data_IF_497474097860
#
_entry.id   IF_497474097860
#
_cell.length_a   1.000
_cell.length_b   1.000
_cell.length_c   1.000
_cell.angle_alpha   90.00
_cell.angle_beta   90.00
_cell.angle_gamma   90.00
#
_symmetry.space_group_name_H-M   'P 1'
#
loop_
_entity.id
_entity.type
_entity.pdbx_description
1 polymer ?
#
# COMPACT_ATOMS: atom_id res chain seq x y z
N UNK A 1 34.11 9.80 10.18
CA UNK A 1 33.59 9.24 9.86
C UNK A 1 33.25 9.98 9.83
N UNK A 2 32.85 9.93 10.37
CA UNK A 2 32.92 10.01 10.31
C UNK A 2 31.81 9.12 10.73
N UNK A 3 32.10 9.95 10.93
CA UNK A 3 31.19 9.76 11.49
C UNK A 3 30.55 9.67 11.41
N UNK A 4 31.31 9.16 11.90
CA UNK A 4 29.96 9.82 12.61
C UNK A 4 28.26 10.31 12.18
N UNK A 5 28.30 10.22 11.30
CA UNK A 5 27.04 10.79 10.46
C UNK A 5 25.88 10.11 10.82
N UNK A 6 26.04 8.94 11.03
CA UNK A 6 24.88 8.61 11.47
C UNK A 6 24.43 8.81 12.33
N UNK A 7 24.62 9.40 13.47
CA UNK A 7 23.34 10.10 14.48
C UNK A 7 22.94 10.92 13.58
N UNK A 8 22.85 11.21 13.02
CA UNK A 8 22.13 12.91 12.37
C UNK A 8 20.66 12.42 11.56
N UNK A 9 21.34 10.95 11.27
CA UNK A 9 19.86 10.65 10.27
C UNK A 9 18.34 10.61 11.44
N UNK A 10 17.07 10.93 10.28
CA UNK A 10 15.81 10.95 10.92
C UNK A 10 15.74 9.83 11.58
N UNK A 11 14.64 9.37 12.53
CA UNK A 11 14.22 8.54 12.82
C UNK A 11 13.58 7.99 11.75
N UNK A 12 12.81 8.38 11.16
CA UNK A 12 11.91 7.88 10.23
C UNK A 12 12.57 7.06 8.80
N UNK A 13 13.96 7.46 8.71
CA UNK A 13 14.53 6.18 7.49
C UNK A 13 15.78 5.79 8.69
N UNK A 14 15.18 5.54 9.89
CA UNK A 14 15.92 4.35 10.49
C UNK A 14 14.28 3.45 10.22
N UNK A 15 13.44 3.67 10.20
CA UNK A 15 12.28 2.65 10.60
C UNK A 15 11.70 2.46 8.76
N UNK A 16 12.10 3.43 7.99
CA UNK A 16 11.69 2.78 6.80
C UNK A 16 13.14 2.26 5.99
N UNK A 17 12.35 1.14 5.03
CA UNK A 17 13.62 0.64 4.57
C UNK A 17 13.69 1.47 3.19
N UNK A 18 15.25 1.79 2.73
CA UNK A 18 15.77 2.32 1.52
C UNK A 18 14.98 1.87 0.43
N UNK A 19 15.12 0.66 0.02
CA UNK A 19 14.79 -0.15 -0.66
C UNK A 19 13.25 -0.38 -1.27
N UNK A 20 12.28 0.09 0.12
CA UNK A 20 11.06 -0.37 0.07
C UNK A 20 10.98 -1.66 0.90
N UNK A 21 9.73 -1.72 0.80
CA UNK A 21 8.83 -2.90 1.53
C UNK A 21 8.78 -4.21 0.65
N UNK A 22 9.14 -4.90 0.31
CA UNK A 22 8.37 -6.21 -0.48
C UNK A 22 6.89 -6.53 0.28
N UNK A 23 6.40 -6.69 -0.77
CA UNK A 23 5.03 -6.92 -0.09
C UNK A 23 3.81 -8.09 -1.17
N UNK A 24 3.17 -8.69 -0.75
CA UNK A 24 2.40 -9.79 -1.63
C UNK A 24 1.53 -8.53 -2.68
N UNK A 25 1.38 -8.28 -4.28
CA UNK A 25 0.60 -7.34 -4.85
C UNK A 25 -0.90 -8.36 -5.05
N UNK A 26 -1.81 -7.74 -4.93
CA UNK A 26 -2.98 -7.86 -5.40
C UNK A 26 -3.84 -7.44 -5.81
N UNK A 27 -5.23 -7.45 -6.15
CA UNK A 27 -6.36 -6.67 -6.30
C UNK A 27 -7.38 -7.08 -5.94
N UNK A 28 -8.90 -6.12 -5.96
CA UNK A 28 -9.81 -6.35 -4.89
C UNK A 28 -10.88 -5.14 -5.95
N UNK A 29 -11.82 -5.70 -5.53
CA UNK A 29 -13.22 -4.84 -6.00
C UNK A 29 -12.88 -5.16 -7.86
N UNK A 30 -12.69 -5.72 -8.58
CA UNK A 30 -12.86 -5.89 -9.74
C UNK A 30 -14.17 -7.05 -10.13
N UNK A 31 -14.78 -6.54 -11.59
CA UNK A 31 -16.11 -7.46 -11.59
C UNK A 31 -16.00 -9.13 -11.36
N UNK A 32 -16.59 -10.02 -10.06
CA UNK A 32 -16.86 -11.13 -10.14
C UNK A 32 -15.74 -10.93 -9.16
N UNK A 33 -15.26 -10.33 -8.17
CA UNK A 33 -14.07 -10.79 -6.93
C UNK A 33 -15.47 -11.42 -6.05
N UNK A 34 -15.06 -12.85 -5.73
CA UNK A 34 -15.68 -13.29 -4.68
C UNK A 34 -15.26 -12.43 -2.88
N UNK A 35 -14.35 -11.99 -2.82
CA UNK A 35 -13.79 -11.18 -1.96
C UNK A 35 -14.22 -10.22 -1.02
N UNK A 36 -14.87 -9.49 -2.53
CA UNK A 36 -15.45 -7.80 -2.77
C UNK A 36 -16.97 -7.92 -1.26
N UNK A 37 -16.18 -6.88 -0.47
CA UNK A 37 -18.04 -7.11 0.58
C UNK A 37 -19.06 -5.84 -0.13
N UNK A 38 -19.88 -5.49 0.21
CA UNK A 38 -20.71 -4.44 0.05
C UNK A 38 -20.34 -3.13 0.12
N UNK A 39 -19.59 -2.86 1.21
CA UNK A 39 -18.96 -1.54 1.50
C UNK A 39 -17.87 -1.07 -0.26
N UNK A 40 -17.11 -2.29 -0.18
CA UNK A 40 -16.11 -1.83 -1.45
C UNK A 40 -17.00 -1.78 -2.62
N UNK A 41 -18.04 -2.66 -2.71
CA UNK A 41 -19.22 -2.57 -3.91
C UNK A 41 -19.44 -0.52 -4.22
N UNK A 42 -19.91 -0.38 -3.18
CA UNK A 42 -20.31 1.05 -3.12
C UNK A 42 -19.33 2.17 -3.10
N UNK A 43 -17.83 1.83 -3.25
CA UNK A 43 -16.72 2.29 -2.65
C UNK A 43 -16.42 3.11 -1.69
N UNK A 44 -16.97 2.26 -0.65
CA UNK A 44 -16.38 3.19 0.40
C UNK A 44 -15.09 2.13 1.04
N UNK A 45 -13.69 2.38 1.56
CA UNK A 45 -12.87 2.23 2.07
C UNK A 45 -12.59 2.40 3.76
N UNK A 46 -11.71 1.64 4.65
CA UNK A 46 -11.95 1.72 5.92
C UNK A 46 -11.04 3.08 6.09
N UNK A 47 -10.43 3.86 5.54
CA UNK A 47 -10.23 5.00 5.52
C UNK A 47 -10.45 5.99 4.88
N UNK A 48 -10.77 6.14 3.56
CA UNK A 48 -11.21 6.89 2.79
C UNK A 48 -12.27 6.14 1.46
N UNK A 49 -12.67 7.04 0.53
CA UNK A 49 -13.69 6.53 -0.60
C UNK A 49 -12.66 5.69 -1.42
N UNK A 50 -13.43 4.84 -1.85
CA UNK A 50 -12.22 4.24 -3.19
C UNK A 50 -12.04 4.88 -4.25
N UNK A 51 -11.02 5.16 -4.96
CA UNK A 51 -11.08 5.93 -6.30
C UNK A 51 -10.36 4.82 -7.17
N UNK A 52 -10.54 4.52 -8.58
CA UNK A 52 -9.98 3.79 -9.56
C UNK A 52 -8.87 4.81 -9.52
N UNK A 53 -7.85 3.79 -9.96
CA UNK A 53 -6.54 4.35 -10.01
C UNK A 53 -5.70 5.32 -9.35
N UNK A 54 -6.28 5.43 -7.90
CA UNK A 54 -5.85 6.04 -6.94
C UNK A 54 -5.85 5.22 -5.26
N UNK A 55 -6.41 4.24 -5.31
CA UNK A 55 -6.97 4.00 -4.23
C UNK A 55 -6.20 2.15 -3.91
N UNK A 56 -5.49 2.05 -2.47
CA UNK A 56 -5.26 0.52 -2.82
C UNK A 56 -5.64 -0.02 -0.94
N UNK A 57 -5.72 -1.34 -0.70
CA UNK A 57 -5.77 -1.39 0.84
C UNK A 57 -4.44 -1.96 0.89
N UNK A 58 -3.91 -2.20 2.53
CA UNK A 58 -2.77 -2.34 3.13
C UNK A 58 -3.11 -3.18 4.44
N UNK A 59 -2.89 -4.36 4.19
CA UNK A 59 -2.43 -4.95 5.44
C UNK A 59 -2.19 -4.47 7.04
N UNK A 60 -2.65 -4.65 7.83
CA UNK A 60 -1.32 -3.98 9.05
C UNK A 60 -0.55 -4.32 8.97
N UNK A 61 -0.07 -5.86 9.00
CA UNK A 61 1.39 -6.01 8.59
C UNK A 61 2.19 -5.18 7.75
N UNK A 62 1.48 -4.64 6.82
CA UNK A 62 2.01 -4.12 5.51
C UNK A 62 2.46 -2.44 5.99
N UNK A 63 1.44 -1.98 6.84
CA UNK A 63 1.28 -0.77 7.36
C UNK A 63 2.40 -0.57 8.59
N UNK A 64 2.40 -1.48 9.41
CA UNK A 64 3.52 -1.33 10.38
C UNK A 64 5.04 -1.49 9.64
N UNK A 65 5.25 -2.24 8.97
CA UNK A 65 6.18 -2.69 7.85
C UNK A 65 6.90 -1.05 7.02
N UNK A 66 5.76 -0.40 7.21
CA UNK A 66 6.12 1.51 6.15
C UNK A 66 6.04 2.21 7.43
N UNK A 67 5.60 1.84 9.20
CA UNK A 67 6.35 2.84 10.05
C UNK A 67 4.98 3.47 10.30
N UNK A 68 3.67 3.25 9.95
CA UNK A 68 2.34 3.65 10.18
C UNK A 68 1.18 2.98 11.09
N UNK A 69 0.57 3.65 11.34
CA UNK A 69 -0.56 2.98 11.79
C UNK A 69 -1.59 3.37 11.79
N UNK A 70 -3.12 3.08 12.27
CA UNK A 70 -4.50 3.49 11.82
C UNK A 70 -4.56 5.16 11.51
N UNK A 71 -4.65 5.52 12.93
CA UNK A 71 -4.40 6.73 12.91
C UNK A 71 -3.36 7.46 12.32
N UNK A 72 -2.52 7.20 11.78
CA UNK A 72 -1.70 7.93 10.64
C UNK A 72 -2.32 7.91 9.68
N UNK A 73 -2.69 6.81 8.91
CA UNK A 73 -3.65 6.53 8.02
C UNK A 73 -4.84 7.73 7.83
N UNK A 74 -5.42 7.65 8.83
CA UNK A 74 -6.80 8.17 8.94
C UNK A 74 -7.19 10.16 8.93
N UNK A 75 -6.01 10.23 9.18
CA UNK A 75 -5.45 12.05 9.66
C UNK A 75 -4.40 12.38 7.97
N UNK A 76 -3.45 11.50 7.61
CA UNK A 76 -2.71 11.80 7.08
C UNK A 76 -2.82 11.42 5.23
N UNK A 77 -3.60 10.48 5.23
CA UNK A 77 -4.35 10.19 3.56
C UNK A 77 -2.74 9.75 2.99
N UNK A 78 -1.63 9.17 3.68
CA UNK A 78 -0.80 9.35 2.82
C UNK A 78 -0.60 8.27 1.76
N UNK A 79 0.13 8.54 0.73
CA UNK A 79 0.02 7.76 -0.54
C UNK A 79 1.75 7.04 -0.54
N UNK A 80 2.05 5.84 -1.33
CA UNK A 80 2.86 4.83 -1.53
C UNK A 80 3.14 5.16 -3.04
N UNK A 81 4.52 4.59 -3.56
CA UNK A 81 4.91 4.03 -4.53
C UNK A 81 5.48 2.52 -4.81
N UNK A 82 4.33 2.38 -5.33
CA UNK A 82 4.42 0.30 -5.70
C UNK A 82 5.67 0.27 -6.78
N UNK A 83 6.40 -0.51 -6.68
CA UNK A 83 7.08 -0.76 -7.40
C UNK A 83 7.20 -2.06 -7.95
N UNK A 84 6.82 -2.03 -8.75
CA UNK A 84 6.75 -3.66 -9.85
C UNK A 84 7.50 -4.19 -10.22
N UNK A 85 7.74 -5.14 -9.86
CA UNK A 85 8.99 -6.37 -10.05
C UNK A 85 8.66 -6.62 -11.80
N UNK A 86 9.78 -6.32 -12.68
CA UNK A 86 9.57 -5.81 -13.90
C UNK A 86 9.78 -4.91 -14.92
N UNK A 87 9.27 -3.71 -14.04
CA UNK A 87 9.23 -2.57 -14.13
C UNK A 87 8.05 -1.34 -13.81
N UNK A 88 8.42 -0.41 -13.97
CA UNK A 88 6.65 0.48 -13.32
C UNK A 88 6.79 0.81 -12.21
N UNK A 89 6.11 1.90 -11.95
CA UNK A 89 6.20 2.51 -10.46
C UNK A 89 4.37 2.91 -10.16
N UNK A 90 3.65 2.55 -9.56
CA UNK A 90 2.30 2.89 -9.15
C UNK A 90 2.00 4.18 -8.02
N UNK A 91 1.58 5.05 -8.20
CA UNK A 91 1.33 5.86 -7.29
C UNK A 91 0.05 5.84 -7.07
N UNK A 92 0.02 5.41 -5.24
CA UNK A 92 -1.85 4.86 -4.92
C UNK A 92 -1.94 5.68 -3.23
N UNK A 93 -2.72 6.33 -3.50
CA UNK A 93 -3.40 6.25 -1.53
C UNK A 93 -3.80 5.35 -0.95
N UNK A 94 -3.29 5.13 0.33
CA UNK A 94 -4.05 4.16 1.28
C UNK A 94 -4.85 4.56 1.89
N UNK A 95 -6.41 4.16 1.04
CA UNK A 95 -7.77 4.23 1.33
C UNK A 95 -8.39 3.04 2.32
N UNK A 96 -8.09 2.21 1.96
CA UNK A 96 -8.61 0.47 2.74
C UNK A 96 -8.22 0.36 3.47
N UNK A 97 -8.44 -1.23 4.45
CA UNK A 97 -7.62 -2.13 5.19
C UNK A 97 -7.82 -3.52 4.80
N UNK A 98 -6.45 -3.88 4.26
CA UNK A 98 -6.84 -5.84 3.69
C UNK A 98 -6.74 -6.76 4.97
N UNK A 99 -7.50 -7.77 5.24
CA UNK A 99 -7.70 -8.69 6.68
C UNK A 99 -6.76 -9.70 6.44
N UNK A 100 -5.98 -10.14 5.84
CA UNK A 100 -5.24 -11.07 5.62
C UNK A 100 -3.91 -10.43 6.77
N UNK A 101 -3.30 -11.33 6.62
CA UNK A 101 -2.04 -11.39 8.39
C UNK A 101 -0.86 -11.08 7.52
N UNK A 102 -0.35 -11.46 6.08
CA UNK A 102 0.49 -10.98 5.72
C UNK A 102 1.10 -9.91 5.05
N UNK A 103 2.02 -8.96 4.66
CA UNK A 103 2.52 -8.47 4.33
C UNK A 103 1.82 -7.97 2.73
N UNK A 104 0.50 -7.15 2.33
CA UNK A 104 -0.18 -7.45 1.64
C UNK A 104 -0.59 -6.05 1.14
N UNK A 105 -0.45 -5.69 -0.35
CA UNK A 105 -0.70 -3.92 -1.09
C UNK A 105 -2.17 -4.73 -1.98
N UNK A 106 -3.18 -4.34 -2.13
CA UNK A 106 -3.79 -4.80 -2.89
C UNK A 106 -4.67 -3.48 -3.36
N UNK A 107 -4.79 -4.13 -4.91
CA UNK A 107 -5.09 -2.72 -6.13
C UNK A 107 -6.93 -2.32 -6.04
N UNK A 108 -7.33 -1.38 -5.94
CA UNK A 108 -8.54 -1.44 -6.38
C UNK A 108 -8.71 -1.21 -7.52
N UNK A 109 -9.08 -2.23 -8.00
CA UNK A 109 -9.50 -2.55 -9.81
C UNK A 109 -11.06 -2.36 -10.15
N UNK A 110 -11.89 -1.66 -9.95
CA UNK A 110 -13.29 -1.63 -10.38
C UNK A 110 -13.38 -1.77 -11.89
N UNK A 111 -12.59 -1.77 -12.39
CA UNK A 111 -12.31 -1.54 -14.18
C UNK A 111 -12.19 -3.07 -15.15
N UNK A 112 -12.00 -4.08 -13.65
CA UNK A 112 -11.38 -5.02 -13.71
C UNK A 112 -9.86 -5.55 -13.41
N UNK A 113 -9.80 -6.94 -13.28
CA UNK A 113 -8.48 -7.63 -13.00
C UNK A 113 -7.39 -8.15 -13.87
N UNK A 114 -6.16 -7.34 -13.69
CA UNK A 114 -4.94 -6.93 -14.89
C UNK A 114 -3.80 -8.20 -14.87
N UNK A 115 -4.00 -9.24 -15.89
CA UNK A 115 -3.33 -10.11 -15.22
C UNK A 115 -1.81 -10.09 -15.63
N UNK A 116 -1.81 -9.29 -16.39
CA UNK A 116 -0.08 -8.41 -16.76
C UNK A 116 0.52 -7.78 -15.04
N UNK A 117 -0.16 -7.94 -13.95
CA UNK A 117 0.50 -7.77 -12.55
C UNK A 117 1.48 -8.42 -12.14
N UNK A 118 2.57 -8.66 -11.53
CA UNK A 118 3.55 -9.13 -11.02
C UNK A 118 2.85 -9.72 -9.49
N UNK A 119 3.47 -10.60 -9.21
CA UNK A 119 2.67 -11.23 -7.77
C UNK A 119 2.89 -10.77 -6.36
N UNK A 120 4.50 -9.33 -6.79
CA UNK A 120 5.02 -8.75 -5.53
C UNK A 120 5.45 -7.75 -5.88
N UNK A 121 5.26 -6.52 -5.14
CA UNK A 121 6.27 -5.38 -5.33
C UNK A 121 6.64 -4.72 -3.88
N UNK A 122 7.67 -3.75 -4.16
CA UNK A 122 8.57 -2.84 -3.68
C UNK A 122 7.88 -1.77 -2.85
N UNK A 123 6.95 -1.99 -1.90
CA UNK A 123 6.79 -0.45 -1.32
C UNK A 123 6.97 0.48 -0.48
N UNK A 124 7.11 1.81 -0.93
CA UNK A 124 7.79 2.92 -0.36
C UNK A 124 6.56 4.02 0.09
N UNK A 125 6.73 4.97 1.31
CA UNK A 125 6.14 5.43 1.89
C UNK A 125 6.39 6.87 1.04
N UNK A 126 5.17 7.66 0.45
CA UNK A 126 6.27 8.67 -0.38
C UNK A 126 6.31 9.73 0.90
N UNK A 127 7.34 10.88 0.71
CA UNK A 127 7.40 11.72 1.76
C UNK A 127 6.38 12.99 1.64
#
# INVERSE_FOLDING_TARGET
MSTTAIPTLPIDLLTRPAGGVSMRLTQYGYPGDPDSDSETRKGHGAYHSLVAGESVALTDSGLRALGLTRSAVLSQHPWVDIKLRGGGVLERRIDDRAPEANRRVDLYEPGGFDRRLPDFADVTLRP
#
